data_IF_883187002076
#
_entry.id   IF_883187002076
#
_cell.length_a   1.000
_cell.length_b   1.000
_cell.length_c   1.000
_cell.angle_alpha   90.00
_cell.angle_beta   90.00
_cell.angle_gamma   90.00
#
_symmetry.space_group_name_H-M   'P 1'
#
loop_
_entity.id
_entity.type
_entity.pdbx_description
1 polymer ?
#
# COMPACT_ATOMS: atom_id res chain seq x y z
N UNK A 1 37.35 -10.06 -17.99
CA UNK A 1 36.33 -11.04 -18.40
C UNK A 1 35.48 -11.66 -17.30
N UNK A 2 35.41 -11.23 -16.39
CA UNK A 2 34.29 -11.36 -14.96
C UNK A 2 32.84 -11.09 -15.19
N UNK A 3 32.99 -9.11 -16.00
CA UNK A 3 31.42 -8.71 -16.05
C UNK A 3 30.36 -9.02 -16.21
N UNK A 4 30.29 -10.36 -17.40
CA UNK A 4 29.13 -10.94 -17.92
C UNK A 4 28.78 -12.16 -16.61
N UNK A 5 29.58 -12.29 -15.94
CA UNK A 5 29.23 -13.29 -15.10
C UNK A 5 28.95 -12.83 -14.06
N UNK A 6 29.07 -11.46 -13.53
CA UNK A 6 28.30 -11.13 -12.70
C UNK A 6 27.19 -10.68 -12.21
N UNK A 7 26.84 -10.25 -13.40
CA UNK A 7 25.61 -9.94 -13.66
C UNK A 7 24.40 -10.84 -13.80
N UNK A 8 24.79 -12.13 -14.26
CA UNK A 8 24.40 -13.27 -14.25
C UNK A 8 23.94 -14.13 -12.91
N UNK A 9 24.88 -14.15 -12.27
CA UNK A 9 24.68 -14.42 -10.51
C UNK A 9 24.14 -13.49 -9.93
N UNK A 10 24.16 -12.21 -9.95
CA UNK A 10 23.40 -11.09 -9.35
C UNK A 10 21.95 -11.47 -10.07
N UNK A 11 21.28 -11.53 -11.35
CA UNK A 11 20.52 -11.78 -11.46
C UNK A 11 19.26 -13.15 -10.75
N UNK A 12 20.43 -14.26 -10.53
CA UNK A 12 19.93 -15.83 -10.20
C UNK A 12 19.79 -15.44 -8.58
N UNK A 13 20.39 -14.21 -7.85
CA UNK A 13 20.40 -14.26 -6.14
C UNK A 13 19.32 -13.76 -6.26
N UNK A 14 18.78 -12.31 -7.11
CA UNK A 14 17.13 -12.04 -7.26
C UNK A 14 16.35 -12.60 -7.14
N UNK A 15 16.66 -14.04 -7.94
CA UNK A 15 15.45 -15.08 -8.18
C UNK A 15 15.25 -15.97 -7.25
N UNK A 16 16.39 -16.08 -6.21
CA UNK A 16 16.51 -16.67 -5.26
C UNK A 16 15.89 -16.31 -3.89
N UNK A 17 15.68 -14.87 -4.16
CA UNK A 17 14.88 -14.46 -3.28
C UNK A 17 15.65 -13.44 -2.55
N UNK A 18 16.87 -12.81 -2.75
CA UNK A 18 17.79 -12.14 -1.70
C UNK A 18 17.24 -10.35 -2.08
N UNK A 19 17.82 -10.25 -0.28
CA UNK A 19 17.35 -8.88 -0.32
C UNK A 19 18.59 -7.93 -1.11
N UNK A 20 18.14 -6.62 -1.84
CA UNK A 20 18.89 -6.07 -2.87
C UNK A 20 20.08 -5.24 -1.60
N UNK A 21 20.11 -5.02 -0.49
CA UNK A 21 21.33 -5.11 0.26
C UNK A 21 22.35 -6.18 0.07
N UNK A 22 21.83 -7.52 0.06
CA UNK A 22 22.14 -8.44 0.00
C UNK A 22 23.36 -8.75 -1.55
N UNK A 23 22.59 -8.15 -2.49
CA UNK A 23 22.95 -8.64 -4.27
C UNK A 23 24.05 -7.23 -3.79
N UNK A 24 23.76 -5.43 -3.40
CA UNK A 24 24.87 -4.72 -3.79
C UNK A 24 26.10 -5.60 -2.72
N UNK A 25 25.70 -6.19 -1.89
CA UNK A 25 27.07 -6.61 -1.11
C UNK A 25 27.74 -7.39 -1.68
N UNK A 26 27.14 -8.73 -2.12
CA UNK A 26 27.94 -9.68 -3.02
C UNK A 26 28.46 -8.98 -4.47
N UNK A 27 27.71 -8.13 -5.17
CA UNK A 27 28.14 -7.88 -6.33
C UNK A 27 28.12 -6.45 -6.66
N UNK A 28 29.08 -6.09 -5.73
CA UNK A 28 28.81 -4.30 -5.78
C UNK A 28 29.22 -3.57 -7.13
N UNK A 29 30.46 -3.85 -7.72
CA UNK A 29 30.04 -3.82 -9.36
C UNK A 29 29.09 -3.73 -10.48
N UNK A 30 28.54 -4.62 -10.47
CA UNK A 30 27.12 -4.86 -11.85
C UNK A 30 26.06 -4.34 -10.92
N UNK A 31 25.77 -4.19 -9.13
CA UNK A 31 25.11 -3.65 -8.75
C UNK A 31 25.26 -1.34 -8.76
N UNK A 32 26.51 -1.25 -8.88
CA UNK A 32 26.63 -0.07 -9.21
C UNK A 32 26.17 0.46 -10.52
N UNK A 33 26.53 -0.11 -11.61
CA UNK A 33 26.57 -0.11 -13.08
C UNK A 33 25.05 -0.19 -13.73
N UNK A 34 23.84 -0.93 -12.93
CA UNK A 34 23.01 -1.55 -13.39
C UNK A 34 21.65 -1.89 -12.30
N UNK A 35 22.29 -1.30 -11.32
CA UNK A 35 21.46 -1.01 -10.17
C UNK A 35 19.62 -0.48 -10.71
N UNK A 36 19.52 0.45 -11.65
CA UNK A 36 17.83 0.40 -12.29
C UNK A 36 17.38 -0.73 -12.99
N UNK A 37 18.41 -1.51 -13.67
CA UNK A 37 17.68 -2.82 -14.30
C UNK A 37 17.47 -3.97 -13.05
N UNK A 38 18.30 -4.24 -12.39
CA UNK A 38 18.09 -4.78 -10.79
C UNK A 38 17.12 -4.58 -10.15
N UNK A 39 17.08 -3.51 -9.65
CA UNK A 39 15.56 -2.94 -9.10
C UNK A 39 14.46 -3.46 -9.99
N UNK A 40 14.46 -3.08 -11.07
CA UNK A 40 12.94 -3.24 -11.68
C UNK A 40 13.24 -4.93 -12.10
N UNK A 41 14.20 -5.56 -12.15
CA UNK A 41 14.00 -7.24 -12.28
C UNK A 41 13.47 -7.53 -10.96
N UNK A 42 14.01 -7.21 -10.03
CA UNK A 42 13.89 -7.51 -8.25
C UNK A 42 12.09 -7.38 -8.59
N UNK A 43 11.44 -5.78 -8.74
CA UNK A 43 10.07 -5.67 -8.84
C UNK A 43 9.33 -6.66 -9.48
N UNK A 44 9.71 -7.20 -10.63
CA UNK A 44 9.16 -7.79 -11.57
C UNK A 44 8.75 -9.37 -10.86
N UNK A 45 9.93 -10.25 -9.71
CA UNK A 45 10.29 -11.29 -9.41
C UNK A 45 9.13 -11.63 -8.39
N UNK A 46 9.12 -10.18 -7.75
CA UNK A 46 8.55 -9.88 -6.22
C UNK A 46 6.89 -9.61 -6.46
N UNK A 47 6.10 -9.28 -8.12
CA UNK A 47 5.39 -8.89 -8.01
C UNK A 47 4.51 -10.46 -7.63
N UNK A 48 3.24 -9.71 -7.31
CA UNK A 48 1.98 -11.48 -7.11
C UNK A 48 1.23 -10.91 -8.67
N UNK A 49 1.88 -10.04 -9.51
CA UNK A 49 0.93 -9.88 -10.57
C UNK A 49 -0.14 -8.61 -10.68
N UNK A 50 -0.45 -8.78 -11.69
CA UNK A 50 -2.24 -7.95 -11.40
C UNK A 50 -3.16 -8.64 -9.88
N UNK A 51 -3.40 -8.11 -9.36
CA UNK A 51 -4.14 -8.11 -8.19
C UNK A 51 -5.68 -9.36 -8.70
N UNK A 52 -6.14 -10.06 -7.85
CA UNK A 52 -6.61 -11.20 -7.68
C UNK A 52 -8.02 -10.89 -6.55
N UNK A 53 -8.97 -9.56 -6.72
CA UNK A 53 -10.22 -10.29 -5.86
C UNK A 53 -10.63 -10.70 -5.49
N UNK A 54 -11.30 -11.15 -4.53
CA UNK A 54 -13.00 -12.26 -4.39
C UNK A 54 -13.83 -11.21 -5.50
N UNK A 55 -14.56 -12.23 -5.82
CA UNK A 55 -16.06 -11.58 -6.44
C UNK A 55 -16.63 -10.56 -5.59
N UNK A 56 -16.63 -10.04 -4.17
CA UNK A 56 -17.01 -9.49 -3.44
C UNK A 56 -15.95 -7.91 -3.21
N UNK A 57 -15.18 -7.89 -4.14
CA UNK A 57 -13.88 -6.76 -3.74
C UNK A 57 -12.85 -6.69 -2.79
N UNK A 58 -11.95 -5.70 -2.74
CA UNK A 58 -11.16 -5.85 -1.78
C UNK A 58 -11.25 -6.21 -0.49
N UNK A 59 -10.60 -6.24 0.42
CA UNK A 59 -10.58 -5.66 2.02
C UNK A 59 -10.31 -4.60 2.44
N UNK A 60 -11.66 -4.10 2.82
CA UNK A 60 -11.06 -2.54 2.88
C UNK A 60 -11.30 -2.26 4.70
N UNK A 61 -10.63 -1.66 5.53
CA UNK A 61 -10.52 -1.54 6.84
C UNK A 61 -10.62 0.35 6.90
N UNK A 62 -11.51 0.65 7.74
CA UNK A 62 -11.18 2.16 7.87
C UNK A 62 -11.46 2.05 9.33
N UNK A 63 -10.40 2.86 10.06
CA UNK A 63 -10.31 3.47 11.08
C UNK A 63 -10.26 5.44 11.11
N UNK A 64 -11.99 5.33 12.10
CA UNK A 64 -11.75 7.42 11.68
C UNK A 64 -12.07 7.32 13.02
N UNK A 65 -11.52 8.67 13.60
CA UNK A 65 -12.05 9.13 15.02
C UNK A 65 -11.12 10.44 15.42
N UNK A 66 -10.73 10.76 16.33
CA UNK A 66 -9.73 12.13 16.91
C UNK A 66 -8.26 11.64 16.79
N UNK A 67 -7.42 12.68 16.42
CA UNK A 67 -6.11 12.41 17.05
C UNK A 67 -5.89 10.89 18.34
N UNK A 68 -4.40 10.85 18.03
CA UNK A 68 -4.44 10.02 19.58
C UNK A 68 -5.04 9.08 20.16
N UNK A 69 -6.07 9.02 19.40
CA UNK A 69 -7.00 6.98 19.65
C UNK A 69 -6.03 5.54 18.80
N UNK A 70 -4.97 5.74 18.96
CA UNK A 70 -4.38 4.71 18.60
C UNK A 70 -4.62 3.96 17.04
N UNK A 71 -5.40 4.80 16.23
CA UNK A 71 -5.96 4.10 14.78
C UNK A 71 -4.45 3.17 13.92
N UNK A 72 -3.66 4.44 14.36
CA UNK A 72 -2.28 3.96 13.35
C UNK A 72 -2.17 2.64 13.74
N UNK A 73 -1.45 2.96 15.66
CA UNK A 73 -1.01 1.45 16.08
C UNK A 73 -1.86 0.64 15.88
N UNK A 74 -2.85 0.29 16.08
CA UNK A 74 -3.54 -0.78 15.06
C UNK A 74 -3.60 -1.14 13.73
N UNK A 75 -3.25 -0.67 12.87
CA UNK A 75 -3.03 -0.81 11.80
C UNK A 75 -1.48 -1.36 11.26
N UNK A 76 -0.61 -0.71 11.72
CA UNK A 76 0.42 -1.35 11.82
C UNK A 76 0.96 -2.43 12.48
N UNK A 77 0.59 -2.41 14.33
CA UNK A 77 0.32 -4.04 14.91
C UNK A 77 -0.35 -4.95 14.17
N UNK A 78 -1.71 -4.48 13.59
CA UNK A 78 -2.24 -5.40 12.59
C UNK A 78 -1.59 -6.43 11.33
N UNK A 79 -1.07 -5.13 10.64
CA UNK A 79 -0.25 -5.49 9.67
C UNK A 79 1.14 -5.24 9.27
N UNK A 80 2.24 -5.45 10.47
CA UNK A 80 3.02 -5.27 10.60
C UNK A 80 4.15 -5.11 8.78
N UNK A 81 3.39 -6.15 8.03
CA UNK A 81 4.31 -6.13 7.17
C UNK A 81 3.85 -5.38 5.33
N UNK A 82 2.76 -4.32 5.87
CA UNK A 82 1.90 -3.76 5.18
C UNK A 82 2.99 -2.50 4.46
N UNK A 83 2.84 -2.50 3.16
CA UNK A 83 3.04 -1.09 2.55
C UNK A 83 2.22 0.23 2.94
N UNK A 84 3.19 0.77 3.52
CA UNK A 84 2.91 2.22 4.16
C UNK A 84 2.75 3.02 2.78
N UNK A 85 1.29 3.72 2.31
CA UNK A 85 1.55 4.66 1.41
C UNK A 85 1.33 5.90 1.87
N UNK A 86 2.59 6.81 1.38
CA UNK A 86 2.62 8.19 1.93
C UNK A 86 1.32 8.78 1.53
N UNK A 87 0.53 9.45 2.33
CA UNK A 87 -0.70 10.00 2.13
C UNK A 87 -0.16 11.60 1.19
N UNK A 88 0.55 12.45 1.28
CA UNK A 88 0.94 13.35 1.03
C UNK A 88 1.66 13.58 -0.69
N UNK A 89 2.03 12.41 -1.50
CA UNK A 89 2.58 12.20 -2.58
C UNK A 89 1.55 11.08 -3.72
N UNK A 90 1.59 11.23 -5.03
CA UNK A 90 0.94 10.54 -5.91
C UNK A 90 2.03 8.75 -5.88
N UNK A 91 3.12 9.23 -5.42
CA UNK A 91 4.36 7.69 -5.67
C UNK A 91 3.97 6.85 -4.90
N UNK A 92 4.42 5.55 -5.24
CA UNK A 92 4.10 4.06 -5.10
C UNK A 92 5.69 3.75 -4.78
N UNK A 93 6.58 4.32 -4.38
CA UNK A 93 8.56 4.13 -4.64
C UNK A 93 8.29 3.25 -3.31
N UNK A 94 9.03 1.98 -4.00
CA UNK A 94 9.22 0.80 -2.75
C UNK A 94 8.00 0.19 -2.87
N UNK A 95 6.78 0.20 -3.33
CA UNK A 95 5.85 -0.92 -2.94
C UNK A 95 6.27 -2.10 -4.21
N UNK A 96 6.19 -3.14 -3.73
CA UNK A 96 6.80 -4.25 -4.48
C UNK A 96 5.60 -5.61 -4.33
N UNK A 97 4.93 -5.29 -4.49
CA UNK A 97 3.66 -6.21 -4.48
C UNK A 97 2.98 -6.32 -3.17
N UNK A 98 3.34 -6.26 -2.53
CA UNK A 98 2.81 -6.21 -0.71
C UNK A 98 1.13 -6.29 -0.65
N UNK A 99 0.77 -7.38 -0.05
CA UNK A 99 -0.94 -7.79 0.02
C UNK A 99 -1.37 -6.87 0.77
N UNK A 100 -0.80 -6.01 1.27
CA UNK A 100 -1.74 -4.84 2.52
C UNK A 100 -0.76 -3.42 1.97
N UNK A 101 -1.94 -2.42 1.91
CA UNK A 101 -1.33 -1.22 2.03
C UNK A 101 -2.46 0.01 3.02
N UNK A 102 -1.55 0.39 3.60
CA UNK A 102 -1.57 1.12 5.23
C UNK A 102 -2.22 2.67 4.28
N UNK A 103 -2.96 3.49 3.90
CA UNK A 103 -2.99 4.65 3.80
C UNK A 103 -3.05 5.53 5.59
N UNK A 104 -1.92 5.78 5.82
CA UNK A 104 -1.92 6.34 7.09
C UNK A 104 -2.52 7.96 7.15
N UNK A 105 -3.08 8.51 8.57
CA UNK A 105 -3.72 10.01 7.85
C UNK A 105 -4.36 9.87 6.85
N UNK A 106 -5.16 9.41 6.45
CA UNK A 106 -5.97 9.85 4.90
C UNK A 106 -7.22 11.08 5.09
N UNK A 107 -6.74 12.23 4.41
CA UNK A 107 -7.87 12.91 4.14
C UNK A 107 -8.41 13.37 3.12
N UNK A 108 -8.26 12.09 2.33
CA UNK A 108 -8.85 12.58 1.00
C UNK A 108 -7.94 13.57 0.04
N UNK A 109 -8.05 14.77 0.57
CA UNK A 109 -7.29 16.14 -0.91
C UNK A 109 -5.68 15.49 -0.95
N UNK A 110 -5.73 14.78 -0.67
CA UNK A 110 -4.03 14.12 -0.67
C UNK A 110 -4.13 13.10 -2.16
N UNK A 111 -4.86 12.51 -2.33
CA UNK A 111 -5.11 11.78 -3.45
C UNK A 111 -6.51 12.28 -4.68
N UNK A 112 -6.23 12.35 -5.64
CA UNK A 112 -6.81 12.18 -6.64
C UNK A 112 -8.06 11.45 -6.29
N UNK A 113 -9.68 12.08 -6.26
CA UNK A 113 -10.84 10.84 -6.10
C UNK A 113 -11.25 9.70 -7.34
N UNK A 114 -10.32 10.06 -8.58
CA UNK A 114 -10.18 9.31 -9.89
C UNK A 114 -9.09 8.15 -9.12
N UNK A 115 -7.80 8.58 -8.75
CA UNK A 115 -7.26 7.12 -8.06
C UNK A 115 -7.54 6.55 -6.63
N UNK A 116 -8.13 7.00 -5.96
CA UNK A 116 -9.21 6.39 -4.75
C UNK A 116 -9.86 5.12 -5.69
N UNK A 117 -11.06 5.83 -6.62
CA UNK A 117 -12.09 5.11 -7.00
C UNK A 117 -11.33 3.38 -7.60
N UNK A 118 -10.31 3.75 -8.36
CA UNK A 118 -9.31 2.86 -9.24
C UNK A 118 -8.99 1.79 -8.29
N UNK A 119 -8.16 2.36 -7.05
CA UNK A 119 -7.32 1.49 -6.05
C UNK A 119 -8.37 0.57 -5.36
N UNK A 120 -9.50 1.40 -4.66
CA UNK A 120 -10.58 0.79 -4.02
C UNK A 120 -11.65 -0.28 -4.76
N UNK A 121 -11.71 -0.40 -5.78
CA UNK A 121 -12.11 -1.08 -6.62
C UNK A 121 -11.61 -2.60 -6.61
N UNK A 122 -12.04 -3.81 -7.28
CA UNK A 122 -11.78 -4.74 -7.86
C UNK A 122 -11.23 -5.45 -8.93
N UNK A 123 -10.90 -4.43 -9.68
CA UNK A 123 -10.36 -4.71 -10.95
C UNK A 123 -8.46 -4.75 -11.07
N UNK A 124 -7.85 -4.74 -11.98
CA UNK A 124 -6.40 -4.54 -11.92
C UNK A 124 -6.71 -3.58 -12.06
N UNK A 125 -5.09 -2.52 -11.53
CA UNK A 125 -4.91 -1.24 -11.73
C UNK A 125 -3.45 -0.74 -11.60
N UNK A 126 -2.36 -0.16 -12.28
CA UNK A 126 -1.50 0.25 -12.16
C UNK A 126 -1.16 1.92 -11.45
N UNK A 127 -0.37 1.56 -10.73
CA UNK A 127 0.10 2.66 -10.03
C UNK A 127 1.30 3.19 -9.96
N UNK A 128 1.57 4.98 -9.68
CA UNK A 128 2.83 5.66 -10.58
C UNK A 128 3.83 5.19 -9.74
N UNK A 129 5.10 4.78 -10.37
CA UNK A 129 6.27 5.06 -9.12
C UNK A 129 7.01 6.23 -9.62
N UNK A 130 8.17 6.72 -9.52
CA UNK A 130 8.69 7.47 -10.17
C UNK A 130 9.72 7.17 -11.58
N UNK A 131 9.11 7.77 -12.70
CA UNK A 131 9.49 7.10 -13.58
C UNK A 131 9.05 5.49 -14.43
N UNK A 132 8.24 4.96 -14.00
CA UNK A 132 7.83 4.00 -14.06
C UNK A 132 5.79 3.71 -13.32
N UNK A 133 5.59 2.59 -13.79
CA UNK A 133 4.34 1.95 -13.11
C UNK A 133 4.61 0.74 -12.51
N UNK A 134 4.10 -0.13 -11.52
CA UNK A 134 3.72 -1.00 -11.20
C UNK A 134 2.64 -1.62 -10.53
N UNK A 135 2.05 -2.82 -10.79
CA UNK A 135 0.74 -3.53 -10.53
C UNK A 135 0.66 -2.93 -9.38
N UNK A 136 -0.77 -2.84 -8.87
CA UNK A 136 -1.48 -3.00 -7.54
C UNK A 136 -1.52 -4.41 -7.48
N UNK A 137 -0.67 -5.30 -6.88
CA UNK A 137 -0.94 -6.46 -6.08
C UNK A 137 -2.22 -6.85 -4.68
N UNK A 138 -2.30 -5.02 -3.92
CA UNK A 138 -2.57 -5.21 -2.86
C UNK A 138 -4.38 -5.73 -2.93
N UNK A 139 -4.77 -6.77 -2.45
CA UNK A 139 -6.24 -7.31 -1.94
C UNK A 139 -6.36 -6.68 -0.33
N UNK A 140 -5.67 -6.00 0.21
CA UNK A 140 -5.97 -5.58 1.53
C UNK A 140 -5.60 -3.86 1.45
N UNK A 141 -6.84 -2.81 2.06
CA UNK A 141 -6.32 -1.44 1.81
C UNK A 141 -7.03 -1.19 3.12
N UNK A 142 -6.08 -0.46 3.88
CA UNK A 142 -6.35 0.46 5.80
C UNK A 142 -6.38 1.40 5.38
N UNK A 143 -7.15 2.22 5.92
CA UNK A 143 -6.99 3.63 5.86
C UNK A 143 -7.54 3.97 7.60
N UNK A 144 -6.07 4.99 7.90
CA UNK A 144 -6.66 5.60 9.00
C UNK A 144 -7.12 6.86 8.79
N UNK A 145 -8.30 7.44 9.43
CA UNK A 145 -8.24 9.04 9.24
C UNK A 145 -8.49 9.49 10.26
N UNK A 146 -8.47 11.21 10.45
CA UNK A 146 -9.31 12.23 11.97
C UNK A 146 -10.78 12.29 11.53
N UNK A 147 -11.46 11.94 10.07
CA UNK A 147 -12.33 12.47 9.42
C UNK A 147 -13.04 11.53 9.15
N UNK A 148 -14.77 11.31 9.00
CA UNK A 148 -15.52 10.15 8.17
C UNK A 148 -14.70 10.09 6.86
N UNK A 149 -14.94 8.71 6.49
CA UNK A 149 -15.00 8.92 4.86
C UNK A 149 -16.12 9.66 4.01
N UNK A 150 -16.83 9.63 4.48
CA UNK A 150 -18.17 11.01 3.59
C UNK A 150 -17.62 12.25 3.73
N UNK A 151 -16.95 12.88 4.43
CA UNK A 151 -15.85 13.88 4.24
C UNK A 151 -14.51 14.11 3.96
N UNK A 152 -13.99 12.99 3.19
CA UNK A 152 -12.57 12.61 2.40
C UNK A 152 -12.67 13.91 1.42
N UNK A 153 -13.93 13.93 0.76
CA UNK A 153 -13.73 14.50 -0.66
C UNK A 153 -14.59 15.56 -0.49
N UNK A 154 -14.25 16.63 -1.09
CA UNK A 154 -15.86 17.96 -0.95
C UNK A 154 -17.31 17.56 -1.91
N UNK A 155 -18.45 17.97 -1.50
CA UNK A 155 -19.49 17.75 -1.74
C UNK A 155 -19.77 17.66 -2.86
N UNK A 156 -19.08 18.67 -4.20
CA UNK A 156 -19.62 18.18 -5.38
C UNK A 156 -19.02 17.15 -6.25
N UNK A 157 -18.04 16.73 -5.18
CA UNK A 157 -17.66 15.16 -6.34
C UNK A 157 -18.53 14.00 -5.60
N UNK A 158 -19.39 14.41 -5.28
CA UNK A 158 -20.69 13.45 -4.75
C UNK A 158 -20.18 12.19 -3.93
N UNK A 159 -19.60 12.50 -2.32
CA UNK A 159 -18.85 11.28 -1.98
C UNK A 159 -19.71 10.37 -1.44
N UNK A 160 -20.76 10.49 -1.19
CA UNK A 160 -21.73 9.45 -1.07
C UNK A 160 -22.04 8.43 -2.45
N UNK A 161 -22.06 8.96 -3.27
CA UNK A 161 -22.57 8.51 -4.47
C UNK A 161 -21.02 7.44 -5.17
N UNK A 162 -19.75 7.86 -4.91
CA UNK A 162 -18.41 7.67 -5.32
C UNK A 162 -17.86 6.73 -4.29
N UNK A 163 -17.64 7.41 -2.51
CA UNK A 163 -16.48 6.62 -2.14
C UNK A 163 -17.33 5.96 -0.71
N UNK A 164 -19.10 6.49 -0.58
CA UNK A 164 -19.59 5.96 0.92
C UNK A 164 -19.99 4.33 0.17
N UNK A 165 -20.91 4.55 -1.40
CA UNK A 165 -20.98 3.58 -1.81
C UNK A 165 -19.55 2.11 -1.73
N UNK A 166 -18.61 2.84 -2.00
CA UNK A 166 -17.54 1.39 -1.82
C UNK A 166 -16.93 0.92 -0.52
N UNK A 167 -16.88 1.89 0.36
CA UNK A 167 -16.44 1.72 2.18
C UNK A 167 -17.86 1.07 2.57
N UNK A 168 -18.79 1.34 2.36
CA UNK A 168 -20.31 0.20 2.29
C UNK A 168 -20.27 -1.41 2.16
N UNK A 169 -20.32 -1.74 0.72
CA UNK A 169 -19.82 -2.34 0.27
C UNK A 169 -18.40 -3.46 0.60
N UNK A 170 -17.38 -2.84 0.38
CA UNK A 170 -16.04 -3.24 0.73
C UNK A 170 -15.65 -3.06 2.87
N UNK A 171 -16.18 -2.64 3.04
CA UNK A 171 -15.66 -2.16 4.50
C UNK A 171 -16.73 -2.39 5.48
N UNK A 172 -17.70 -1.27 5.53
CA UNK A 172 -19.15 -1.52 6.60
C UNK A 172 -20.21 -2.76 6.68
N UNK A 173 -20.76 -2.82 6.00
CA UNK A 173 -21.25 -4.28 5.57
C UNK A 173 -20.21 -5.37 6.16
N UNK A 174 -19.16 -5.41 6.14
CA UNK A 174 -18.16 -6.30 6.80
C UNK A 174 -17.54 -6.11 7.83
N UNK A 175 -18.35 -5.09 8.65
CA UNK A 175 -17.88 -4.27 10.20
C UNK A 175 -16.20 -4.50 10.19
N UNK A 176 -15.79 -2.97 9.20
CA UNK A 176 -14.69 -2.95 9.36
C UNK A 176 -14.80 -1.37 8.90
N UNK A 177 -15.64 -0.96 9.07
CA UNK A 177 -15.71 0.27 9.43
C UNK A 177 -15.76 1.17 10.67
N UNK A 178 -14.26 1.53 11.51
CA UNK A 178 -14.84 1.22 12.92
C UNK A 178 -14.27 2.61 13.62
N UNK A 179 -15.37 3.61 14.16
CA UNK A 179 -15.25 4.43 15.03
C UNK A 179 -13.85 4.66 16.46
N UNK A 180 -12.78 5.36 16.35
CA UNK A 180 -12.41 5.07 17.32
C UNK A 180 -12.79 6.26 18.08
N UNK A 181 -13.29 6.13 19.05
CA UNK A 181 -13.94 7.58 20.00
C UNK A 181 -12.82 7.21 20.96
N UNK A 182 -12.33 8.84 20.98
CA UNK A 182 -11.60 9.23 22.16
C UNK A 182 -11.95 8.60 23.90
N UNK A 183 -11.47 7.22 24.15
CA UNK A 183 -11.21 7.44 25.91
C UNK A 183 -10.24 6.24 26.30
N UNK A 184 -9.73 7.05 26.58
CA UNK A 184 -8.59 6.50 27.91
C UNK A 184 -7.57 6.24 27.37
N UNK A 185 -6.50 6.34 26.84
CA UNK A 185 -4.92 5.86 26.47
C UNK A 185 -4.65 4.66 27.20
N UNK A 186 -5.02 4.64 28.70
CA UNK A 186 -4.44 3.80 29.95
C UNK A 186 -4.81 2.36 29.47
N UNK A 187 -5.96 1.94 28.46
CA UNK A 187 -5.62 0.29 27.99
C UNK A 187 -4.53 -0.69 27.56
N UNK A 188 -3.48 0.77 27.28
CA UNK A 188 -2.83 -0.31 26.26
C UNK A 188 -1.10 -0.21 26.75
N UNK A 189 -1.05 0.63 27.40
CA UNK A 189 0.39 0.34 28.46
C UNK A 189 0.29 -1.18 29.72
N UNK A 190 -0.58 -1.88 29.06
CA UNK A 190 -0.21 -3.02 29.93
C UNK A 190 -0.67 -4.20 29.09
N UNK A 191 0.52 -4.57 28.52
CA UNK A 191 0.83 -5.92 27.50
C UNK A 191 2.46 -6.09 27.18
#
# INVERSE_FOLDING_TARGET
>A
MGGRTDLAMAAQAIREGKEMKEVATEFPEAFIKYSKGMMAYQTLMKSRGKRQCPPDGPEVWVFWGPTGTGKSRRAFSEWPHAYRKMTNDKWWDGYRGEETVIFDDFKGSSMRLHDFQLIVDRYPVKVETKGSTVELSATRLVFTSNRHPSEWYSGDADPEGTVMRRIDEFCARRGRLIHFVGADAERWDSA
#
